data_IF_914156716906
#
_entry.id   IF_914156716906
#
_cell.length_a   1.000
_cell.length_b   1.000
_cell.length_c   1.000
_cell.angle_alpha   90.00
_cell.angle_beta   90.00
_cell.angle_gamma   90.00
#
_symmetry.space_group_name_H-M   'P 1'
#
loop_
_entity.id
_entity.type
_entity.pdbx_description
1 polymer ?
#
# COMPACT_ATOMS: atom_id res chain seq x y z
N UNK A 1 8.42 -31.05 1.44
CA UNK A 1 7.84 -29.30 1.53
C UNK A 1 9.14 -28.29 2.22
N UNK A 2 9.68 -27.69 1.69
CA UNK A 2 11.11 -26.80 2.18
C UNK A 2 10.14 -25.91 2.64
N UNK A 3 10.92 -25.45 4.15
CA UNK A 3 10.73 -24.30 5.39
C UNK A 3 10.65 -23.26 4.79
N UNK A 4 9.79 -22.18 4.58
CA UNK A 4 9.70 -21.28 3.88
C UNK A 4 9.05 -20.08 5.28
N UNK A 5 9.75 -20.23 6.47
CA UNK A 5 9.38 -18.86 7.26
C UNK A 5 10.38 -17.99 7.13
N UNK A 6 9.89 -16.76 7.61
CA UNK A 6 10.82 -15.99 7.66
C UNK A 6 10.35 -14.78 8.48
N UNK A 7 11.32 -14.18 9.08
CA UNK A 7 11.29 -12.99 9.78
C UNK A 7 10.61 -11.62 9.06
N UNK A 8 10.00 -10.67 10.01
CA UNK A 8 9.49 -9.40 9.58
C UNK A 8 10.28 -8.63 8.99
N UNK A 9 11.99 -8.36 9.44
CA UNK A 9 13.28 -7.70 9.27
C UNK A 9 13.85 -8.14 7.71
N UNK A 10 13.32 -9.27 7.39
CA UNK A 10 13.84 -9.96 5.71
C UNK A 10 12.57 -9.68 4.73
N UNK A 11 11.99 -8.92 4.48
CA UNK A 11 10.60 -8.68 3.90
C UNK A 11 11.56 -7.26 2.82
N UNK A 12 12.30 -6.25 3.64
CA UNK A 12 13.33 -5.76 2.39
C UNK A 12 13.95 -6.51 1.63
N UNK A 13 14.58 -7.72 1.73
CA UNK A 13 14.99 -8.63 1.09
C UNK A 13 13.79 -8.88 -0.24
N UNK A 14 12.77 -8.97 -0.25
CA UNK A 14 11.51 -9.01 -1.56
C UNK A 14 10.79 -7.86 -2.33
N UNK A 15 11.21 -6.74 -1.51
CA UNK A 15 10.44 -5.25 -2.14
C UNK A 15 11.75 -4.34 -2.74
N UNK A 16 11.78 -4.50 -3.67
CA UNK A 16 12.50 -3.41 -4.62
C UNK A 16 12.19 -1.98 -5.56
N UNK A 17 12.62 -1.22 -5.33
CA UNK A 17 11.82 -0.01 -6.43
C UNK A 17 11.28 -0.14 -7.71
N UNK A 18 10.25 0.23 -7.78
CA UNK A 18 9.40 0.09 -8.97
C UNK A 18 8.66 -1.31 -9.22
N UNK A 19 8.99 -1.77 -8.30
CA UNK A 19 7.95 -3.12 -8.36
C UNK A 19 6.29 -2.82 -7.83
N UNK A 20 5.44 -3.47 -8.59
CA UNK A 20 3.75 -3.46 -8.17
C UNK A 20 3.46 -4.79 -7.40
N UNK A 21 2.70 -4.33 -6.06
CA UNK A 21 2.90 -4.78 -4.69
C UNK A 21 1.13 -4.84 -4.84
N UNK A 22 0.71 -6.06 -4.42
CA UNK A 22 -1.04 -6.20 -4.18
C UNK A 22 -0.72 -6.26 -2.59
N UNK A 23 -1.71 -5.02 -2.59
CA UNK A 23 -2.15 -4.87 -0.94
C UNK A 23 -3.25 -5.81 -0.31
N UNK A 24 -2.97 -6.61 -0.01
CA UNK A 24 -4.36 -7.71 0.94
C UNK A 24 -5.17 -6.81 1.70
N UNK A 25 -6.53 -7.44 2.88
CA UNK A 25 -6.84 -6.92 3.76
C UNK A 25 -8.05 -5.75 3.43
N UNK A 26 -9.05 -5.46 4.46
CA UNK A 26 -10.18 -4.40 3.89
C UNK A 26 -9.62 -3.55 4.31
N UNK A 27 -10.56 -2.09 4.18
CA UNK A 27 -10.26 -0.61 4.31
C UNK A 27 -9.99 -0.39 5.79
N UNK A 28 -10.26 -1.17 6.99
CA UNK A 28 -9.87 -1.28 8.42
C UNK A 28 -9.66 -2.10 9.02
N UNK A 29 -9.65 -3.35 8.66
CA UNK A 29 -9.46 -4.53 8.74
C UNK A 29 -9.02 -5.77 8.28
N UNK A 30 -7.84 -6.58 9.08
CA UNK A 30 -7.14 -7.75 8.49
C UNK A 30 -6.06 -6.82 7.47
N UNK A 31 -5.81 -5.79 7.58
CA UNK A 31 -4.67 -4.73 7.33
C UNK A 31 -3.52 -5.49 7.50
N UNK A 32 -2.05 -5.88 6.90
CA UNK A 32 -0.42 -6.36 7.48
C UNK A 32 0.08 -5.38 7.80
N UNK A 33 -0.14 -4.58 8.39
CA UNK A 33 0.27 -3.57 8.94
C UNK A 33 1.85 -3.75 9.53
N UNK A 34 2.11 -5.05 10.11
CA UNK A 34 3.47 -5.25 10.09
C UNK A 34 4.67 -5.27 9.12
N UNK A 35 4.09 -5.58 7.73
CA UNK A 35 4.57 -6.21 6.69
C UNK A 35 4.70 -4.84 5.90
N UNK A 36 3.55 -3.67 6.02
CA UNK A 36 3.34 -1.90 5.57
C UNK A 36 4.61 -1.72 6.16
N UNK A 37 4.85 -1.99 7.61
CA UNK A 37 5.73 -1.04 7.88
C UNK A 37 7.53 -1.17 7.57
N UNK A 38 7.63 -2.68 8.05
CA UNK A 38 8.47 -3.37 7.04
C UNK A 38 9.26 -2.88 5.07
N UNK A 39 8.07 -2.61 4.69
CA UNK A 39 8.26 -2.15 3.46
C UNK A 39 8.41 -0.44 3.19
N UNK A 40 7.74 -0.02 4.11
CA UNK A 40 8.42 1.87 4.43
C UNK A 40 9.56 2.16 5.25
N UNK A 41 10.00 0.81 5.87
CA UNK A 41 11.57 1.01 6.34
C UNK A 41 12.44 0.06 5.60
N UNK A 42 12.20 -0.52 4.12
CA UNK A 42 12.98 -1.31 3.17
C UNK A 42 13.56 0.48 2.87
N UNK A 43 13.07 1.25 2.45
CA UNK A 43 12.98 2.74 1.50
C UNK A 43 12.83 2.40 0.44
N UNK A 44 12.31 1.37 -0.04
CA UNK A 44 12.10 1.32 -1.38
C UNK A 44 11.17 2.69 -1.74
N UNK A 45 11.30 2.82 -3.19
CA UNK A 45 10.47 3.90 -3.86
C UNK A 45 9.82 3.47 -5.33
N UNK A 46 8.96 4.41 -5.92
CA UNK A 46 8.28 4.14 -7.00
C UNK A 46 7.43 2.93 -7.18
N UNK A 47 6.92 2.67 -5.83
CA UNK A 47 5.76 1.49 -6.10
C UNK A 47 4.70 1.76 -6.49
N UNK A 48 4.32 0.54 -7.28
CA UNK A 48 2.83 0.52 -7.85
C UNK A 48 1.95 -0.29 -7.34
N UNK A 49 0.92 0.48 -6.47
CA UNK A 49 0.39 -0.64 -5.35
C UNK A 49 -0.74 -0.77 -6.33
N UNK A 50 -1.73 -2.23 -6.09
CA UNK A 50 -2.77 -2.64 -6.72
C UNK A 50 -3.72 -2.72 -5.39
N UNK A 51 -4.67 -2.52 -4.99
CA UNK A 51 -5.61 -2.83 -3.92
C UNK A 51 -6.63 -3.82 -4.19
N UNK A 52 -6.52 -4.95 -3.79
CA UNK A 52 -7.55 -6.05 -3.57
C UNK A 52 -8.88 -5.85 -4.56
N UNK A 53 -10.06 -5.64 -3.60
CA UNK A 53 -10.94 -4.66 -3.81
C UNK A 53 -11.45 -3.43 -3.09
N UNK A 54 -11.51 -3.31 -2.16
CA UNK A 54 -11.02 -2.16 -1.31
C UNK A 54 -10.29 -1.79 -0.57
N UNK A 55 -9.49 -0.58 -1.23
CA UNK A 55 -8.41 -0.23 -0.71
C UNK A 55 -8.67 0.62 0.90
N UNK A 56 -7.48 0.95 1.82
CA UNK A 56 -7.56 0.74 3.01
C UNK A 56 -6.63 1.35 3.78
N UNK A 57 -6.12 1.43 5.63
CA UNK A 57 -5.31 1.84 6.13
C UNK A 57 -3.93 1.91 5.49
N UNK A 58 -3.78 0.20 5.18
CA UNK A 58 -2.67 -0.28 4.48
C UNK A 58 -2.00 0.39 3.27
N UNK A 59 -2.68 0.96 2.26
CA UNK A 59 -2.38 1.57 1.09
C UNK A 59 -2.25 3.00 1.75
N UNK A 60 -3.40 3.61 2.41
CA UNK A 60 -2.70 4.95 2.87
C UNK A 60 -1.58 5.21 4.04
N UNK A 61 -1.37 4.46 4.43
CA UNK A 61 -0.04 4.37 5.18
C UNK A 61 1.27 3.99 3.77
N UNK A 62 1.28 3.75 3.23
CA UNK A 62 2.43 3.56 1.68
C UNK A 62 2.41 4.60 1.31
N UNK A 63 0.99 5.20 0.77
CA UNK A 63 1.09 6.43 0.42
C UNK A 63 1.30 7.21 0.84
N UNK A 64 1.36 7.61 2.23
CA UNK A 64 1.56 9.21 3.42
C UNK A 64 2.88 8.41 3.71
N UNK A 65 3.98 7.52 3.09
CA UNK A 65 5.23 7.11 3.34
C UNK A 65 6.03 7.77 1.99
N UNK A 66 5.31 8.63 0.60
CA UNK A 66 5.90 9.10 -0.07
C UNK A 66 6.81 7.78 -1.27
N UNK A 67 6.73 6.54 -1.35
CA UNK A 67 7.37 6.27 -1.97
C UNK A 67 6.74 5.43 -2.88
N UNK A 68 5.38 5.38 -3.18
CA UNK A 68 3.95 5.61 -4.26
C UNK A 68 4.04 6.01 -5.39
N UNK A 69 4.41 5.49 -6.85
CA UNK A 69 4.20 6.39 -8.13
C UNK A 69 3.03 6.19 -8.28
N UNK A 70 1.99 4.58 -8.47
CA UNK A 70 1.27 4.88 -9.09
C UNK A 70 0.19 3.56 -7.59
N UNK A 71 -1.48 4.01 -7.67
CA UNK A 71 -1.98 3.08 -6.99
C UNK A 71 -2.99 3.10 -7.97
N UNK A 72 -3.60 1.68 -8.34
CA UNK A 72 -4.67 0.67 -9.16
C UNK A 72 -5.71 -0.04 -7.74
N UNK A 73 -7.38 0.99 -8.52
CA UNK A 73 -8.45 0.32 -7.30
C UNK A 73 -9.66 1.44 -7.98
N UNK A 74 -10.74 0.65 -7.05
CA UNK A 74 -11.99 0.93 -7.05
C UNK A 74 -12.13 1.76 -6.15
N UNK A 75 -12.11 1.90 -4.86
CA UNK A 75 -12.04 2.71 -3.54
C UNK A 75 -11.14 2.54 -2.81
N UNK A 76 -10.37 3.91 -2.13
CA UNK A 76 -10.00 3.43 -1.24
C UNK A 76 -10.34 4.73 0.33
N UNK A 77 -10.84 3.95 0.77
CA UNK A 77 -11.63 4.49 2.64
C UNK A 77 -11.19 3.74 3.57
N UNK A 78 -11.79 4.76 4.92
CA UNK A 78 -11.84 3.88 6.30
C UNK A 78 -13.05 3.76 6.68
N UNK A 79 -14.23 3.50 5.56
CA UNK A 79 -15.51 3.35 5.94
C UNK A 79 -16.27 4.42 6.85
N UNK A 80 -16.73 3.90 8.19
CA UNK A 80 -17.06 4.76 9.30
C UNK A 80 -16.27 5.91 9.37
N UNK A 81 -15.12 5.77 9.71
CA UNK A 81 -13.90 6.98 9.77
C UNK A 81 -13.40 7.91 9.09
N UNK A 82 -14.34 7.63 7.42
CA UNK A 82 -14.36 8.87 6.51
C UNK A 82 -12.95 8.70 5.29
N UNK A 83 -12.86 9.67 4.78
CA UNK A 83 -11.90 9.14 3.89
C UNK A 83 -10.34 9.06 3.60
N UNK A 84 -9.67 8.17 3.57
CA UNK A 84 -8.26 7.92 3.59
C UNK A 84 -7.48 9.07 3.27
N UNK A 85 -6.62 9.97 4.50
CA UNK A 85 -5.86 10.79 4.19
C UNK A 85 -5.04 11.23 3.58
N UNK A 86 -4.15 10.19 3.41
CA UNK A 86 -2.63 10.40 2.66
C UNK A 86 -3.01 9.91 0.92
N UNK A 87 -3.96 9.19 0.65
CA UNK A 87 -4.85 9.37 -0.52
C UNK A 87 -5.04 10.46 -1.07
N UNK A 88 -5.96 11.21 -0.58
CA UNK A 88 -6.92 12.54 -0.94
C UNK A 88 -5.83 13.11 -1.19
N UNK A 89 -4.80 13.64 -0.17
CA UNK A 89 -3.34 14.60 0.11
C UNK A 89 -2.63 14.60 -1.51
N UNK A 90 -2.42 13.06 -1.39
CA UNK A 90 -1.47 12.36 -3.04
C UNK A 90 -2.11 12.92 -4.37
N UNK A 91 -3.47 12.28 -4.33
CA UNK A 91 -3.82 12.08 -5.42
C UNK A 91 -4.52 13.62 -5.55
N UNK A 92 -5.23 14.64 -5.09
CA UNK A 92 -5.63 15.53 -5.01
C UNK A 92 -4.83 16.58 -5.35
N UNK A 93 -3.41 16.48 -5.35
CA UNK A 93 -2.22 17.71 -4.88
C UNK A 93 -1.64 17.05 -6.32
N UNK A 94 -1.83 15.77 -7.21
CA UNK A 94 -1.39 15.22 -8.79
C UNK A 94 0.25 14.74 -7.94
N UNK A 95 0.43 14.29 -6.74
CA UNK A 95 1.58 13.16 -6.72
C UNK A 95 1.66 12.57 -6.84
N UNK A 96 0.40 11.34 -7.12
CA UNK A 96 0.30 9.54 -7.33
C UNK A 96 -0.45 9.91 -8.42
N UNK A 97 -0.04 8.84 -9.55
CA UNK A 97 -0.40 8.44 -10.61
C UNK A 97 -1.69 7.20 -10.04
N UNK A 98 -2.96 8.01 -10.17
CA UNK A 98 -4.48 7.20 -9.99
C UNK A 98 -4.83 6.52 -11.18
N UNK A 99 -5.01 4.86 -11.17
CA UNK A 99 -5.37 4.17 -12.39
C UNK A 99 -6.90 3.53 -11.54
N UNK A 100 -8.14 4.57 -11.98
CA UNK A 100 -9.25 3.81 -11.85
C UNK A 100 -9.94 2.92 -12.48
N UNK A 101 -10.70 1.88 -11.98
CA UNK A 101 -11.37 0.61 -12.12
C UNK A 101 -12.44 0.55 -12.16
N UNK A 102 -13.35 0.61 -13.31
CA UNK A 102 -15.24 0.55 -13.03
C UNK A 102 -15.02 -1.08 -12.74
#
# INVERSE_FOLDING_TARGET
>A
MTDRRITLGEVPRYVQSGMRLGIGGGPVMITPTALIREVIRSGARDLKLVAASTGGFGLDLLIGAGGVASVEFAQIVFNEFGPAPNFRRYAEGGRLRCLDHT
#
